data_IF_410343125424
#
_entry.id   IF_410343125424
#
_cell.length_a   1.000
_cell.length_b   1.000
_cell.length_c   1.000
_cell.angle_alpha   90.00
_cell.angle_beta   90.00
_cell.angle_gamma   90.00
#
_symmetry.space_group_name_H-M   'P 1'
#
loop_
_entity.id
_entity.type
_entity.pdbx_description
1 polymer ?
#
# COMPACT_ATOMS: atom_id res chain seq x y z
N UNK A 1 7.63 9.33 15.20
CA UNK A 1 6.12 9.02 14.96
C UNK A 1 6.30 7.37 15.37
N UNK A 2 5.99 6.32 15.23
CA UNK A 2 6.15 4.71 15.10
C UNK A 2 5.79 4.86 13.27
N UNK A 3 6.91 3.86 12.85
CA UNK A 3 6.78 4.16 10.85
C UNK A 3 5.58 3.19 10.71
N UNK A 4 5.49 2.28 11.34
CA UNK A 4 3.79 1.16 11.27
C UNK A 4 2.70 2.32 10.99
N UNK A 5 2.73 3.26 12.22
CA UNK A 5 1.32 4.29 12.36
C UNK A 5 1.27 5.29 10.82
N UNK A 6 2.92 5.33 10.74
CA UNK A 6 2.73 6.68 9.67
C UNK A 6 2.48 5.47 8.32
N UNK A 7 2.81 4.84 8.19
CA UNK A 7 2.37 4.16 6.89
C UNK A 7 0.93 3.41 6.79
N UNK A 8 0.59 2.94 7.97
CA UNK A 8 -0.83 3.13 8.26
C UNK A 8 -1.90 4.03 7.81
N UNK A 9 -1.82 5.28 8.60
CA UNK A 9 -2.38 6.82 7.97
C UNK A 9 -2.08 6.95 6.48
N UNK A 10 -0.88 7.05 6.13
CA UNK A 10 -1.13 7.47 4.30
C UNK A 10 -1.50 6.36 3.79
N UNK A 11 -1.58 4.84 4.00
CA UNK A 11 -2.03 4.24 3.26
C UNK A 11 -3.70 3.93 3.19
N UNK A 12 -4.37 4.35 4.85
CA UNK A 12 -5.48 4.71 4.79
C UNK A 12 -6.27 5.85 4.30
N UNK A 13 -5.50 7.10 4.67
CA UNK A 13 -5.85 8.62 3.52
C UNK A 13 -5.95 8.55 1.94
N UNK A 14 -4.64 7.73 1.48
CA UNK A 14 -5.03 7.15 0.55
C UNK A 14 -6.16 6.34 -0.14
N UNK A 15 -6.41 5.43 0.55
CA UNK A 15 -7.69 4.26 0.28
C UNK A 15 -9.25 5.34 0.44
N UNK A 16 -9.04 5.93 0.72
CA UNK A 16 -10.09 7.33 1.45
C UNK A 16 -10.28 8.27 0.65
N UNK A 17 -9.14 8.83 0.32
CA UNK A 17 -9.50 9.38 -0.91
C UNK A 17 -9.73 8.61 -2.93
N UNK A 18 -9.33 7.66 -2.75
CA UNK A 18 -9.83 6.13 -3.92
C UNK A 18 -11.22 6.05 -3.03
N UNK A 19 -11.82 5.91 -2.36
CA UNK A 19 -12.99 4.82 -2.33
C UNK A 19 -14.07 6.28 -2.17
N UNK A 20 -13.76 7.39 -1.86
CA UNK A 20 -14.63 8.71 -2.41
C UNK A 20 -14.66 9.49 -3.46
N UNK A 21 -13.84 9.37 -3.82
CA UNK A 21 -13.32 9.69 -5.25
C UNK A 21 -13.26 11.27 -5.36
N UNK A 22 -12.72 11.53 -3.98
CA UNK A 22 -12.55 12.83 -4.09
C UNK A 22 -11.67 13.55 -4.73
N UNK A 23 -10.65 12.72 -6.30
CA UNK A 23 -9.69 13.55 -6.87
C UNK A 23 -10.28 12.66 -7.86
N UNK A 24 -10.11 13.27 -9.18
CA UNK A 24 -10.01 12.28 -10.62
C UNK A 24 -9.12 11.40 -10.87
N UNK A 25 -9.41 10.46 -11.17
CA UNK A 25 -8.68 9.21 -10.73
C UNK A 25 -7.90 9.43 -12.84
N UNK A 26 -6.62 9.11 -13.38
CA UNK A 26 -5.31 9.04 -12.36
C UNK A 26 -4.89 10.39 -12.22
N UNK A 27 -4.35 10.12 -10.05
CA UNK A 27 -4.33 11.21 -9.42
C UNK A 27 -2.33 10.69 -9.90
N UNK A 28 -1.71 12.07 -9.94
CA UNK A 28 -0.58 12.40 -9.82
C UNK A 28 0.53 12.65 -8.39
N UNK A 29 -0.47 13.27 -7.59
CA UNK A 29 -0.07 13.47 -6.31
C UNK A 29 -0.50 12.42 -5.09
N UNK A 30 -1.68 11.78 -5.27
CA UNK A 30 -1.38 11.08 -3.86
C UNK A 30 -1.89 9.35 -4.28
N UNK A 31 -1.21 8.63 -3.74
CA UNK A 31 -1.30 7.31 -4.04
C UNK A 31 -0.42 6.30 -4.18
N UNK A 32 -0.94 4.71 -5.09
CA UNK A 32 0.31 4.03 -5.29
C UNK A 32 0.37 3.96 -6.90
N UNK A 33 1.57 4.73 -7.28
CA UNK A 33 1.84 5.25 -8.86
C UNK A 33 3.15 4.30 -9.20
N UNK A 34 2.41 3.75 -9.89
CA UNK A 34 3.51 2.87 -11.33
C UNK A 34 3.11 3.16 -12.23
N UNK A 35 3.86 3.27 -13.65
CA UNK A 35 3.42 3.39 -15.02
C UNK A 35 2.30 2.77 -15.54
N UNK A 36 2.05 1.49 -14.90
CA UNK A 36 0.45 0.29 -14.72
C UNK A 36 -0.41 1.15 -14.30
N UNK A 37 0.05 1.87 -13.12
CA UNK A 37 -1.63 2.30 -12.09
C UNK A 37 -1.90 2.94 -12.68
N UNK A 38 -1.11 4.12 -13.46
CA UNK A 38 -1.29 5.46 -13.80
C UNK A 38 -2.03 5.50 -15.62
N UNK A 39 -2.32 3.89 -16.33
CA UNK A 39 -2.33 3.77 -17.50
C UNK A 39 -4.06 4.69 -17.73
N UNK A 40 -4.78 4.20 -16.75
CA UNK A 40 -6.27 4.46 -16.95
C UNK A 40 -6.82 4.60 -15.89
N UNK A 41 -7.71 4.74 -15.41
CA UNK A 41 -8.96 5.14 -14.12
C UNK A 41 -9.29 3.44 -14.26
N UNK A 42 -9.44 2.49 -14.24
CA UNK A 42 -9.23 0.98 -13.64
C UNK A 42 -8.16 0.60 -13.53
N UNK A 43 -7.45 1.13 -13.91
CA UNK A 43 -5.79 0.38 -13.79
C UNK A 43 -5.65 1.20 -12.21
N UNK A 44 -6.07 2.28 -12.36
CA UNK A 44 -5.68 3.13 -10.83
C UNK A 44 -6.53 2.59 -9.74
N UNK A 45 -7.99 2.52 -9.91
CA UNK A 45 -8.49 2.33 -8.98
C UNK A 45 -8.09 0.48 -8.38
N UNK A 46 -7.97 0.07 -9.47
CA UNK A 46 -7.55 -1.69 -8.64
C UNK A 46 -6.26 -1.43 -8.37
N UNK A 47 -5.21 -0.54 -8.78
CA UNK A 47 -4.15 -0.54 -7.45
C UNK A 47 -4.05 -0.18 -5.80
N UNK A 48 -4.95 1.19 -6.04
CA UNK A 48 -5.51 1.63 -4.72
C UNK A 48 -6.15 0.88 -4.04
N UNK A 49 -7.23 0.16 -4.41
CA UNK A 49 -8.07 -0.94 -4.08
C UNK A 49 -6.90 -2.23 -3.64
N UNK A 50 -5.66 -2.70 -4.19
CA UNK A 50 -4.61 -3.63 -3.62
C UNK A 50 -4.01 -3.39 -2.52
N UNK A 51 -2.96 -2.01 -3.36
CA UNK A 51 -2.16 -1.68 -2.45
C UNK A 51 -2.30 -1.00 -1.07
N UNK A 52 -3.57 -0.32 -1.03
CA UNK A 52 -3.46 0.35 0.67
C UNK A 52 -3.81 -0.30 1.88
N UNK A 53 -5.42 -1.45 1.30
CA UNK A 53 -5.41 -2.39 1.84
C UNK A 53 -4.45 -3.77 2.48
N UNK A 54 -4.00 -4.01 1.43
CA UNK A 54 -2.59 -5.49 1.48
C UNK A 54 -1.46 -4.41 2.86
N UNK A 55 -1.00 -3.21 2.08
CA UNK A 55 -0.06 -2.28 3.21
C UNK A 55 -0.75 -2.02 4.47
N UNK A 56 -1.97 -2.07 4.73
CA UNK A 56 -2.34 -1.81 6.14
C UNK A 56 -2.31 -3.10 6.76
N UNK A 57 -2.72 -3.77 5.99
CA UNK A 57 -2.95 -5.45 6.30
C UNK A 57 -1.72 -6.24 6.78
N UNK A 58 -0.89 -6.16 6.03
CA UNK A 58 0.95 -6.46 6.09
C UNK A 58 1.67 -5.40 7.60
N UNK A 59 1.17 -4.30 7.53
CA UNK A 59 1.89 -3.52 8.69
C UNK A 59 1.28 -3.73 10.08
N UNK A 60 -0.12 -3.58 10.27
CA UNK A 60 -0.79 -4.70 11.17
C UNK A 60 -0.09 -6.01 11.74
N UNK A 61 -0.15 -6.96 10.89
CA UNK A 61 0.32 -8.12 11.17
C UNK A 61 2.07 -7.94 11.94
N UNK A 62 2.79 -7.10 11.46
CA UNK A 62 4.41 -6.61 11.91
C UNK A 62 3.64 -5.74 13.22
N UNK A 63 3.12 -4.98 13.20
CA UNK A 63 3.29 -4.69 14.85
C UNK A 63 2.72 -5.70 15.71
N UNK A 64 1.62 -6.11 15.62
CA UNK A 64 0.68 -7.00 16.66
C UNK A 64 1.96 -8.38 16.78
N UNK A 65 3.16 -8.71 15.56
CA UNK A 65 4.22 -9.82 15.59
C UNK A 65 5.13 -9.20 16.70
N UNK A 66 5.35 -7.45 16.36
CA UNK A 66 6.35 -6.99 17.30
C UNK A 66 5.80 -6.74 19.00
N UNK A 67 4.82 -6.34 19.14
CA UNK A 67 4.25 -6.80 20.46
C UNK A 67 4.25 -8.20 21.45
N UNK A 68 4.38 -8.51 20.57
CA UNK A 68 4.83 -10.21 21.45
C UNK A 68 6.35 -10.11 21.52
N UNK A 69 7.07 -9.04 21.60
CA UNK A 69 8.67 -9.28 22.11
C UNK A 69 9.28 -9.76 21.35
N UNK A 70 8.88 -10.45 20.04
CA UNK A 70 9.56 -11.28 18.92
C UNK A 70 10.72 -10.72 18.32
N UNK A 71 11.28 -9.69 18.08
CA UNK A 71 12.29 -8.69 17.92
C UNK A 71 12.30 -7.37 18.14
N UNK A 72 13.50 -6.69 18.09
CA UNK A 72 13.94 -5.61 18.25
C UNK A 72 13.64 -4.67 17.51
N UNK A 73 13.07 -3.61 17.89
CA UNK A 73 12.79 -2.04 17.38
C UNK A 73 13.89 -2.22 15.80
N UNK A 74 14.78 -2.50 15.73
CA UNK A 74 15.57 -2.44 14.40
C UNK A 74 14.91 -2.74 13.28
N UNK A 75 14.90 -4.40 14.06
CA UNK A 75 14.20 -5.46 12.76
C UNK A 75 12.49 -5.23 12.57
N UNK A 76 12.05 -4.77 13.99
CA UNK A 76 10.56 -4.26 13.05
C UNK A 76 10.21 -3.50 11.97
N UNK A 77 11.15 -1.91 12.50
CA UNK A 77 11.42 -0.93 11.46
C UNK A 77 11.63 -1.67 9.91
N UNK A 78 12.83 -2.66 9.46
CA UNK A 78 12.70 -2.94 8.41
C UNK A 78 11.49 -4.14 8.10
N UNK A 79 11.06 -5.02 8.45
CA UNK A 79 10.09 -5.85 8.68
C UNK A 79 8.73 -4.91 7.95
N UNK A 80 8.82 -3.63 8.61
CA UNK A 80 7.31 -2.66 8.62
C UNK A 80 7.53 -2.36 6.80
N UNK A 81 9.07 -1.82 6.59
CA UNK A 81 9.34 -1.14 4.99
C UNK A 81 9.56 -2.51 4.20
N UNK A 82 10.18 -3.79 4.34
CA UNK A 82 10.01 -5.08 3.60
C UNK A 82 8.34 -5.25 3.09
N UNK A 83 7.78 -5.13 4.50
CA UNK A 83 5.95 -5.57 3.64
C UNK A 83 5.32 -4.68 3.45
N UNK A 84 5.59 -3.30 3.57
CA UNK A 84 4.96 -2.33 2.43
C UNK A 84 5.57 -2.35 1.15
N UNK A 85 6.93 -2.56 0.31
CA UNK A 85 7.37 -3.04 -0.23
C UNK A 85 7.06 -4.43 -1.46
N UNK A 86 6.77 -5.08 -0.45
CA UNK A 86 6.51 -6.56 -0.81
C UNK A 86 4.22 -6.52 -0.98
N UNK A 87 3.71 -5.94 -0.41
CA UNK A 87 2.42 -4.79 -0.87
C UNK A 87 2.42 -4.14 -2.17
N UNK A 88 3.90 -3.64 -2.53
CA UNK A 88 4.30 -3.04 -3.71
C UNK A 88 4.66 -3.53 -4.58
N UNK A 89 4.98 -4.44 -4.86
CA UNK A 89 5.08 -5.87 -5.78
C UNK A 89 4.32 -6.60 -6.36
N UNK A 90 3.38 -7.05 -5.25
CA UNK A 90 1.78 -7.84 -5.33
C UNK A 90 1.03 -7.07 -6.50
N UNK A 91 0.90 -5.87 -6.11
CA UNK A 91 0.31 -4.81 -7.23
C UNK A 91 0.52 -4.48 -8.01
N UNK A 92 1.60 -4.78 -8.61
CA UNK A 92 2.64 -4.11 -9.60
C UNK A 92 2.22 -5.67 -10.64
N UNK A 93 2.26 -6.40 -9.80
CA UNK A 93 2.17 -8.33 -10.73
C UNK A 93 0.95 -8.04 -10.86
N UNK A 94 0.20 -8.02 -10.67
CA UNK A 94 -1.54 -8.08 -10.67
C UNK A 94 -2.06 -7.28 -11.63
N UNK A 95 -1.53 -5.91 -11.79
CA UNK A 95 -1.96 -4.77 -12.92
C UNK A 95 -0.98 -5.47 -14.00
N UNK A 96 0.28 -5.75 -14.24
CA UNK A 96 1.19 -6.70 -14.94
C UNK A 96 -0.20 -7.38 -15.36
N UNK A 97 -0.79 -8.73 -14.83
CA UNK A 97 -1.17 -10.08 -15.35
C UNK A 97 -3.02 -8.93 -16.14
N UNK A 98 -3.20 -7.74 -15.16
CA UNK A 98 -4.71 -7.27 -15.74
C UNK A 98 -4.26 -7.17 -17.44
N UNK A 99 -2.92 -6.02 -18.07
CA UNK A 99 -3.04 -5.73 -18.44
C UNK A 99 -2.52 -6.05 -20.07
N UNK A 100 -1.60 -7.59 -19.37
CA UNK A 100 -1.37 -8.07 -20.77
C UNK A 100 -2.36 -9.31 -20.94
N UNK A 101 -4.02 -9.31 -20.90
CA UNK A 101 -4.77 -10.04 -20.83
C UNK A 101 -5.63 -8.71 -21.88
#
# INVERSE_FOLDING_TARGET
MDISILLIIISAICFLVNLFHLIPQPNYMIGYRTKRSLQNPECWNLAQNIFCPLSILITLIVMMIYQNNLFNRSIYTILCLAGYLIAGVITEYILYRKISK
#
